data_IF_107933810112
#
_entry.id   IF_107933810112
#
_cell.length_a   1.000
_cell.length_b   1.000
_cell.length_c   1.000
_cell.angle_alpha   90.00
_cell.angle_beta   90.00
_cell.angle_gamma   90.00
#
_symmetry.space_group_name_H-M   'P 1'
#
loop_
_entity.id
_entity.type
_entity.pdbx_description
1 polymer ?
#
# COMPACT_ATOMS: atom_id res chain seq x y z
N UNK A 1 -14.29 11.65 0.82
CA UNK A 1 -13.72 10.71 1.45
C UNK A 1 -12.34 10.10 0.82
N UNK A 2 -11.35 10.33 1.36
CA UNK A 2 -10.44 9.43 0.64
C UNK A 2 -10.53 8.09 0.22
N UNK A 3 -10.56 8.10 -1.56
CA UNK A 3 -10.51 6.19 -1.13
C UNK A 3 -9.42 5.96 -1.65
N UNK A 4 -8.94 4.59 -1.70
CA UNK A 4 -7.35 3.98 -1.45
C UNK A 4 -7.40 2.80 -1.76
N UNK A 5 -7.11 2.15 -2.68
CA UNK A 5 -7.00 0.64 -2.84
C UNK A 5 -5.69 -0.06 -2.76
N UNK A 6 -5.33 -1.19 -2.15
CA UNK A 6 -4.28 -2.22 -2.54
C UNK A 6 -4.39 -3.38 -3.39
N UNK A 7 -3.57 -3.07 -3.71
CA UNK A 7 -3.47 -4.50 -5.11
C UNK A 7 -2.62 -4.97 -4.98
N UNK A 8 -2.83 -6.37 -5.00
CA UNK A 8 -1.72 -7.56 -5.89
C UNK A 8 -1.33 -7.86 -7.13
N UNK A 9 -0.03 -7.38 -7.24
CA UNK A 9 0.63 -7.52 -9.12
C UNK A 9 1.37 -8.48 -8.32
N UNK A 10 1.86 -9.15 -9.73
CA UNK A 10 3.40 -10.28 -10.38
C UNK A 10 4.47 -9.77 -9.66
N UNK A 11 4.41 -8.37 -9.27
CA UNK A 11 5.56 -7.75 -8.97
C UNK A 11 5.52 -7.50 -7.27
N UNK A 12 4.43 -8.10 -6.46
CA UNK A 12 4.66 -7.60 -5.44
C UNK A 12 2.89 -6.90 -5.15
N UNK A 13 2.87 -6.06 -3.98
CA UNK A 13 1.91 -5.17 -3.72
C UNK A 13 1.77 -3.49 -3.90
N UNK A 14 0.70 -2.88 -4.48
CA UNK A 14 1.12 -1.82 -4.83
C UNK A 14 -0.17 -0.75 -3.95
N UNK A 15 0.17 0.36 -3.73
CA UNK A 15 -0.93 1.02 -3.12
C UNK A 15 -1.54 2.15 -4.12
N UNK A 16 -2.69 2.45 -4.69
CA UNK A 16 -3.38 3.33 -5.43
C UNK A 16 -4.45 4.01 -4.60
N UNK A 17 -4.03 5.18 -4.89
CA UNK A 17 -4.95 7.07 -4.50
C UNK A 17 -5.49 8.00 -5.51
N UNK A 18 -6.53 7.41 -6.10
CA UNK A 18 -7.70 8.03 -7.27
C UNK A 18 -7.69 9.21 -7.47
N UNK A 19 -7.78 9.82 -6.01
CA UNK A 19 -8.13 11.58 -5.80
C UNK A 19 -6.59 12.30 -6.42
N UNK A 20 -5.59 11.32 -6.23
CA UNK A 20 -3.84 12.00 -6.55
C UNK A 20 -3.62 11.51 -7.90
N UNK A 21 -4.05 10.25 -8.73
CA UNK A 21 -3.52 9.25 -9.69
C UNK A 21 -2.00 8.77 -9.65
N UNK A 22 -2.36 8.63 -8.31
CA UNK A 22 -0.96 8.12 -7.89
C UNK A 22 -1.18 6.34 -7.26
N UNK A 23 -0.24 5.65 -8.01
CA UNK A 23 -0.37 4.37 -7.81
C UNK A 23 1.31 4.15 -7.39
N UNK A 24 1.41 3.65 -6.27
CA UNK A 24 3.22 3.04 -5.79
C UNK A 24 3.27 2.01 -5.26
N UNK A 25 4.64 1.36 -5.35
CA UNK A 25 4.80 0.08 -5.00
C UNK A 25 5.28 0.46 -3.04
N UNK A 26 4.03 -0.96 -2.44
CA UNK A 26 4.42 -0.94 -1.02
C UNK A 26 6.25 -1.65 -0.53
N UNK A 27 6.83 -1.01 -0.33
CA UNK A 27 8.16 -1.65 -0.06
C UNK A 27 8.13 -2.21 1.39
N UNK A 28 7.48 -1.92 2.44
CA UNK A 28 7.42 -2.24 3.59
C UNK A 28 6.26 -2.37 4.49
N UNK A 29 5.83 -2.99 5.27
CA UNK A 29 4.39 -3.40 6.30
C UNK A 29 4.83 -4.12 7.79
N UNK A 30 4.32 -3.20 8.76
CA UNK A 30 4.16 -3.00 9.75
C UNK A 30 3.82 -4.85 10.47
N UNK A 31 3.15 -5.01 9.76
CA UNK A 31 2.46 -6.47 10.06
C UNK A 31 2.21 -6.98 8.75
N UNK A 32 3.06 -8.18 8.90
CA UNK A 32 3.01 -9.45 8.03
C UNK A 32 2.24 -10.83 8.61
N UNK A 33 1.63 -11.18 7.44
CA UNK A 33 0.99 -12.84 7.93
C UNK A 33 -0.59 -12.87 7.95
N UNK A 34 -1.36 -13.52 8.23
CA UNK A 34 -2.63 -14.43 8.40
C UNK A 34 -3.52 -14.00 9.73
N UNK A 35 -4.23 -12.91 9.94
CA UNK A 35 -5.08 -12.29 11.41
C UNK A 35 -4.17 -10.99 11.50
N UNK A 36 -3.32 -10.95 10.81
CA UNK A 36 -2.83 -9.34 11.23
C UNK A 36 -3.81 -8.21 10.33
N UNK A 37 -4.37 -6.99 10.80
CA UNK A 37 -5.07 -6.08 9.76
C UNK A 37 -4.60 -4.43 10.77
N UNK A 38 -4.72 -3.64 9.82
CA UNK A 38 -3.92 -2.25 10.49
C UNK A 38 -2.48 -2.10 10.48
N UNK A 39 -1.89 -1.31 11.21
CA UNK A 39 -0.48 -0.66 10.69
C UNK A 39 0.28 0.32 9.96
N UNK A 40 1.57 0.61 9.67
CA UNK A 40 1.71 1.42 8.97
C UNK A 40 2.33 1.05 7.91
N UNK A 41 2.38 1.20 6.77
CA UNK A 41 2.82 0.98 5.27
C UNK A 41 3.74 1.58 4.60
N UNK A 42 5.13 1.73 3.80
CA UNK A 42 5.74 2.68 3.64
C UNK A 42 5.93 2.25 2.12
N UNK A 43 5.89 3.25 1.28
CA UNK A 43 5.81 3.64 -0.47
C UNK A 43 7.39 3.39 -0.51
N UNK A 44 7.12 3.05 -2.14
CA UNK A 44 8.69 3.42 -2.85
C UNK A 44 8.87 4.87 -2.94
N UNK A 45 8.67 6.24 -2.92
CA UNK A 45 8.65 7.42 -2.80
C UNK A 45 9.08 7.82 -1.49
N UNK A 46 8.88 7.52 -0.12
CA UNK A 46 9.44 7.36 1.34
C UNK A 46 8.20 7.73 1.61
N UNK A 47 6.89 7.73 1.47
CA UNK A 47 5.73 7.99 2.31
C UNK A 47 5.03 6.90 2.96
N UNK A 48 4.30 6.97 4.10
CA UNK A 48 3.89 6.15 4.93
C UNK A 48 2.23 7.10 5.49
#
# INVERSE_FOLDING_TARGET
MPSVMINKTESGMSFYVPKKDLEEAIVSMEHEGPGRWGGEITLADGSR
#
